data_IF_072324159461
#
_entry.id   IF_072324159461
#
_cell.length_a   1.000
_cell.length_b   1.000
_cell.length_c   1.000
_cell.angle_alpha   90.00
_cell.angle_beta   90.00
_cell.angle_gamma   90.00
#
_symmetry.space_group_name_H-M   'P 1'
#
loop_
_entity.id
_entity.type
_entity.pdbx_description
1 polymer ?
#
# COMPACT_ATOMS: atom_id res chain seq x y z
N UNK A 1 -9.54 -19.73 -34.13
CA UNK A 1 -8.86 -21.01 -33.30
C UNK A 1 -7.41 -20.34 -32.44
N UNK A 2 -6.52 -20.31 -33.54
CA UNK A 2 -5.01 -19.72 -33.16
C UNK A 2 -4.59 -18.49 -32.64
N UNK A 3 -5.88 -17.24 -33.21
CA UNK A 3 -5.57 -16.21 -32.54
C UNK A 3 -6.26 -15.84 -30.82
N UNK A 4 -6.82 -16.81 -30.59
CA UNK A 4 -7.69 -16.86 -29.32
C UNK A 4 -6.50 -17.31 -28.41
N UNK A 5 -5.62 -18.19 -29.49
CA UNK A 5 -4.82 -19.07 -28.23
C UNK A 5 -3.56 -18.23 -27.79
N UNK A 6 -3.01 -17.74 -29.10
CA UNK A 6 -1.85 -16.19 -29.02
C UNK A 6 -2.20 -15.30 -28.02
N UNK A 7 -3.54 -14.79 -27.94
CA UNK A 7 -3.97 -13.83 -27.18
C UNK A 7 -3.55 -14.26 -25.80
N UNK A 8 -4.53 -15.75 -25.58
CA UNK A 8 -3.93 -16.35 -24.43
C UNK A 8 -2.56 -16.34 -23.77
N UNK A 9 -1.97 -16.68 -24.17
CA UNK A 9 -0.14 -17.39 -24.66
C UNK A 9 0.30 -15.60 -24.51
N UNK A 10 -0.09 -14.52 -25.04
CA UNK A 10 0.30 -13.18 -24.68
C UNK A 10 0.25 -12.55 -23.44
N UNK A 11 -1.57 -12.94 -22.96
CA UNK A 11 -1.92 -12.49 -21.59
C UNK A 11 -1.10 -12.91 -20.25
N UNK A 12 -0.33 -14.35 -20.68
CA UNK A 12 0.07 -14.87 -19.89
C UNK A 12 1.54 -14.78 -19.55
N UNK A 13 2.57 -13.81 -20.40
CA UNK A 13 3.69 -13.32 -20.57
C UNK A 13 3.38 -12.05 -19.78
N UNK A 14 2.29 -11.15 -20.22
CA UNK A 14 2.28 -9.94 -18.88
C UNK A 14 1.76 -10.46 -17.59
N UNK A 15 0.85 -11.14 -17.59
CA UNK A 15 0.92 -11.76 -15.75
C UNK A 15 1.69 -12.45 -15.42
N UNK A 16 2.75 -13.19 -15.76
CA UNK A 16 4.31 -13.95 -15.36
C UNK A 16 4.43 -12.88 -15.02
N UNK A 17 5.14 -12.02 -15.98
CA UNK A 17 5.97 -10.79 -15.82
C UNK A 17 5.47 -9.81 -14.53
N UNK A 18 4.51 -9.24 -14.46
CA UNK A 18 3.46 -8.90 -13.50
C UNK A 18 3.97 -9.33 -12.27
N UNK A 19 3.85 -11.19 -11.84
CA UNK A 19 3.59 -11.45 -10.56
C UNK A 19 5.46 -11.48 -10.32
N UNK A 20 6.29 -11.92 -10.89
CA UNK A 20 7.58 -11.47 -10.67
C UNK A 20 8.17 -9.82 -10.61
N UNK A 21 7.56 -9.10 -11.40
CA UNK A 21 7.86 -7.46 -10.83
C UNK A 21 7.55 -7.17 -9.77
N UNK A 22 6.34 -7.63 -8.92
CA UNK A 22 5.53 -7.57 -7.76
C UNK A 22 6.40 -8.21 -6.94
N UNK A 23 6.75 -9.90 -6.83
CA UNK A 23 7.68 -10.50 -5.66
C UNK A 23 9.03 -9.90 -5.89
N UNK A 24 9.65 -9.29 -6.72
CA UNK A 24 11.26 -8.80 -7.00
C UNK A 24 10.76 -7.49 -5.80
N UNK A 25 9.93 -6.38 -6.38
CA UNK A 25 9.83 -5.09 -5.57
C UNK A 25 9.19 -5.60 -4.07
N UNK A 26 8.58 -6.20 -3.87
CA UNK A 26 8.04 -7.16 -2.26
C UNK A 26 9.49 -7.09 -1.35
N UNK A 27 10.18 -7.99 -1.99
CA UNK A 27 11.54 -8.18 -1.44
C UNK A 27 12.10 -7.25 -1.31
N UNK A 28 12.95 -6.58 -2.25
CA UNK A 28 13.51 -5.57 -2.15
C UNK A 28 12.68 -4.59 -1.31
N UNK A 29 11.73 -4.14 -1.18
CA UNK A 29 11.06 -3.36 -0.41
C UNK A 29 11.14 -4.09 0.72
N UNK A 30 11.02 -5.19 1.41
CA UNK A 30 10.96 -5.83 2.72
C UNK A 30 12.42 -5.54 3.22
N UNK A 31 13.29 -5.55 2.29
CA UNK A 31 14.95 -5.60 2.39
C UNK A 31 15.16 -4.29 3.21
N UNK A 32 14.37 -3.19 2.60
CA UNK A 32 15.09 -1.45 2.47
C UNK A 32 14.10 -1.40 3.95
N UNK A 33 12.97 -2.10 4.07
CA UNK A 33 11.76 -0.92 5.24
C UNK A 33 12.70 -1.58 6.22
N UNK A 34 13.55 -2.98 6.36
CA UNK A 34 13.72 -3.74 7.91
C UNK A 34 15.06 -2.74 7.96
N UNK A 35 15.81 -2.39 7.35
CA UNK A 35 17.33 -1.73 7.30
C UNK A 35 17.08 -0.42 7.80
N UNK A 36 15.78 0.22 7.12
CA UNK A 36 15.58 1.79 7.75
C UNK A 36 15.01 2.19 9.25
N UNK A 37 13.85 1.28 9.32
CA UNK A 37 12.94 0.85 10.11
C UNK A 37 12.89 -0.59 10.75
N UNK A 38 12.95 -0.27 12.21
CA UNK A 38 12.80 -1.33 12.99
C UNK A 38 11.77 -2.56 12.72
N UNK A 39 11.66 -3.70 12.18
CA UNK A 39 10.20 -3.92 11.93
C UNK A 39 9.55 -3.65 10.86
N UNK A 40 9.91 -2.71 10.22
CA UNK A 40 9.09 -1.61 9.14
C UNK A 40 9.61 -2.97 7.76
N UNK A 41 9.62 -3.95 7.60
CA UNK A 41 10.07 -4.44 6.39
C UNK A 41 8.66 -5.14 5.45
N UNK A 42 7.74 -5.82 6.82
CA UNK A 42 6.87 -6.21 6.10
C UNK A 42 5.72 -5.06 5.79
N UNK A 43 5.71 -4.22 6.67
CA UNK A 43 4.68 -3.09 5.76
C UNK A 43 5.20 -2.19 5.02
N UNK A 44 6.27 -1.78 4.23
CA UNK A 44 7.03 -1.90 3.16
C UNK A 44 6.68 -2.88 1.56
N UNK A 45 7.12 -3.75 2.24
CA UNK A 45 6.52 -5.48 0.94
C UNK A 45 5.34 -5.12 0.80
N UNK A 46 4.36 -5.05 2.25
CA UNK A 46 2.36 -5.26 1.73
C UNK A 46 2.89 -3.82 0.83
N UNK A 47 2.65 -2.76 1.20
CA UNK A 47 2.47 -1.52 0.33
C UNK A 47 2.97 -1.49 -0.54
N UNK A 48 4.19 -2.27 -0.95
CA UNK A 48 4.52 -2.04 -2.45
C UNK A 48 4.04 -3.00 -3.48
N UNK A 49 3.82 -4.29 -2.63
CA UNK A 49 2.83 -4.94 -3.75
C UNK A 49 1.61 -4.68 -3.30
N UNK A 50 0.91 -4.41 -3.29
CA UNK A 50 -0.09 -3.73 -3.27
C UNK A 50 -0.19 -2.00 -4.02
N UNK A 51 0.44 -1.24 -4.35
CA UNK A 51 0.79 -0.35 -4.81
C UNK A 51 1.13 -0.67 -6.38
N UNK A 52 1.84 -1.60 -6.66
CA UNK A 52 2.03 -1.78 -7.97
C UNK A 52 1.32 -2.36 -9.16
N UNK A 53 0.85 -1.45 -9.73
CA UNK A 53 -0.30 -2.18 -11.28
C UNK A 53 0.18 -1.92 -12.57
N UNK A 54 -0.65 -2.16 -13.17
CA UNK A 54 -0.17 -2.60 -14.75
C UNK A 54 0.46 -1.11 -15.28
N UNK A 55 -0.45 -0.01 -14.56
CA UNK A 55 0.35 1.18 -15.60
C UNK A 55 0.49 1.75 -14.24
N UNK A 56 1.84 2.90 -15.19
CA UNK A 56 2.60 3.59 -13.67
C UNK A 56 1.65 4.62 -12.90
N UNK A 57 0.90 5.31 -14.13
CA UNK A 57 -0.33 6.16 -13.38
C UNK A 57 -1.44 5.87 -12.00
N UNK A 58 -1.21 4.58 -12.42
CA UNK A 58 -2.14 3.52 -11.43
C UNK A 58 -0.97 3.49 -10.19
N UNK A 59 0.12 3.08 -10.31
CA UNK A 59 0.79 2.48 -9.23
C UNK A 59 1.03 4.10 -8.39
N UNK A 60 1.40 5.45 -8.83
CA UNK A 60 1.91 6.53 -8.45
C UNK A 60 0.24 7.05 -7.74
N UNK A 61 -0.86 6.86 -8.19
CA UNK A 61 -1.98 7.05 -7.66
C UNK A 61 -2.61 6.13 -6.27
N UNK A 62 -2.04 4.76 -6.04
CA UNK A 62 -2.43 3.93 -5.40
C UNK A 62 -1.22 4.15 -4.34
N UNK A 63 0.23 4.54 -4.36
CA UNK A 63 1.34 4.78 -3.88
C UNK A 63 0.67 5.84 -2.55
N UNK A 64 0.57 6.65 -3.92
CA UNK A 64 -0.05 8.13 -2.70
C UNK A 64 -1.00 7.89 -1.98
N UNK A 65 -2.02 6.89 -2.32
CA UNK A 65 -3.24 7.09 -1.70
C UNK A 65 -3.18 6.10 -0.60
N UNK A 66 -2.06 5.30 -0.40
CA UNK A 66 -1.43 4.42 0.58
C UNK A 66 -1.14 5.30 2.11
N UNK A 67 0.01 6.39 1.27
CA UNK A 67 0.20 6.82 2.27
C UNK A 67 -0.62 8.28 3.10
N UNK A 68 -1.75 8.46 2.19
CA UNK A 68 -2.95 9.09 2.33
C UNK A 68 -3.43 8.43 3.51
N UNK A 69 -3.98 7.35 3.36
CA UNK A 69 -4.12 6.66 4.26
C UNK A 69 -3.87 6.13 5.40
N UNK A 70 -2.45 5.93 5.32
CA UNK A 70 -1.56 5.41 6.45
C UNK A 70 -1.44 6.67 7.60
N UNK A 71 -1.18 7.89 6.87
CA UNK A 71 -1.12 9.16 7.64
C UNK A 71 -2.47 9.45 7.99
N UNK A 72 -3.73 9.19 7.67
CA UNK A 72 -5.22 9.61 8.50
C UNK A 72 -5.49 8.35 9.22
N UNK A 73 -5.29 7.46 9.00
CA UNK A 73 -5.49 5.88 10.11
C UNK A 73 -4.42 6.44 11.57
N UNK A 74 -3.18 6.76 11.35
CA UNK A 74 -2.42 6.89 12.39
C UNK A 74 -2.85 8.53 13.02
N UNK A 75 -3.61 9.52 12.50
CA UNK A 75 -3.86 10.55 13.15
C UNK A 75 -5.07 10.08 14.00
N UNK A 76 -6.16 9.43 13.50
CA UNK A 76 -7.53 8.90 14.00
C UNK A 76 -7.19 8.21 14.95
N UNK A 77 -6.58 7.16 15.13
CA UNK A 77 -5.22 5.81 16.04
C UNK A 77 -4.99 7.37 17.44
N UNK A 78 -4.21 7.74 17.36
CA UNK A 78 -3.47 8.53 17.89
C UNK A 78 -4.53 9.38 18.55
N UNK A 79 -5.72 10.02 18.11
CA UNK A 79 -7.13 10.49 18.58
C UNK A 79 -7.89 10.28 19.42
N UNK A 80 -8.24 8.63 19.31
CA UNK A 80 -8.86 7.96 19.58
C UNK A 80 -8.14 7.31 21.52
N UNK A 81 -7.07 7.33 20.84
CA UNK A 81 -6.65 6.73 22.27
C UNK A 81 -6.64 8.10 23.30
N UNK A 82 -6.34 8.87 22.74
CA UNK A 82 -6.32 10.15 24.17
C UNK A 82 -7.51 10.10 24.46
N UNK A 83 -8.49 9.94 23.85
CA UNK A 83 -10.09 10.10 24.00
C UNK A 83 -11.23 8.71 24.99
N UNK A 84 -10.52 7.69 24.22
CA UNK A 84 -11.35 6.47 24.96
C UNK A 84 -9.84 5.79 25.77
N UNK A 85 -10.66 4.34 26.65
CA UNK A 85 -9.48 3.56 27.22
C UNK A 85 -9.77 2.44 25.76
N UNK A 86 -8.53 1.98 25.53
CA UNK A 86 -8.72 0.60 25.05
C UNK A 86 -9.74 -0.36 25.27
N UNK A 87 -10.64 -0.37 23.97
CA UNK A 87 -11.62 -1.63 24.25
C UNK A 87 -12.55 -1.82 22.97
N UNK A 88 -13.13 -3.04 22.83
CA UNK A 88 -14.38 -3.37 21.73
C UNK A 88 -14.95 -2.18 21.21
N UNK A 89 -15.68 -1.24 22.32
CA UNK A 89 -16.07 -0.24 21.68
C UNK A 89 -15.55 0.90 20.85
N UNK A 90 -14.44 0.97 21.74
CA UNK A 90 -13.22 2.11 21.00
C UNK A 90 -12.64 1.65 19.43
N UNK A 91 -12.49 0.40 19.45
CA UNK A 91 -12.08 -0.60 18.45
C UNK A 91 -13.45 -0.47 16.85
N UNK A 92 -14.21 -0.64 17.54
CA UNK A 92 -15.70 -0.48 16.30
C UNK A 92 -15.63 0.79 16.11
N UNK A 93 -15.71 2.06 16.95
CA UNK A 93 -15.64 3.15 16.87
C UNK A 93 -14.65 3.99 15.66
N UNK A 94 -13.79 3.79 16.27
CA UNK A 94 -12.61 3.80 15.05
C UNK A 94 -12.60 3.37 13.72
N UNK A 95 -12.73 2.14 13.72
CA UNK A 95 -12.90 1.65 11.60
C UNK A 95 -14.00 2.29 11.21
N UNK A 96 -15.31 2.71 12.09
CA UNK A 96 -16.36 3.33 11.51
C UNK A 96 -15.76 4.92 10.96
N UNK A 97 -15.30 5.41 11.76
CA UNK A 97 -14.82 6.61 11.68
C UNK A 97 -13.76 6.76 10.57
N UNK A 98 -12.92 6.06 10.63
CA UNK A 98 -11.96 5.67 9.70
C UNK A 98 -12.82 5.52 8.33
N UNK A 99 -13.73 4.43 7.98
CA UNK A 99 -14.47 4.04 6.83
C UNK A 99 -15.23 5.61 6.42
N UNK A 100 -16.06 6.18 7.49
CA UNK A 100 -16.59 7.25 6.82
C UNK A 100 -15.70 8.40 6.42
N UNK A 101 -14.28 8.60 7.46
CA UNK A 101 -13.04 9.48 6.54
C UNK A 101 -12.93 9.30 5.52
N UNK A 102 -12.81 8.14 5.24
CA UNK A 102 -11.81 7.21 4.22
C UNK A 102 -12.78 7.80 2.51
N UNK A 103 -14.48 7.28 2.96
CA UNK A 103 -15.10 7.84 2.20
C UNK A 103 -15.65 9.08 1.70
N UNK A 104 -15.74 10.22 2.66
CA UNK A 104 -15.96 11.00 2.43
C UNK A 104 -14.45 11.75 1.86
N UNK A 105 -13.23 11.51 1.62
CA UNK A 105 -12.21 11.76 0.90
C UNK A 105 -12.17 11.45 -0.60
N UNK A 106 -13.03 10.67 -0.82
CA UNK A 106 -13.23 9.58 -2.42
C UNK A 106 -11.97 9.29 -2.59
N UNK A 107 -11.36 8.40 -1.46
CA UNK A 107 -9.99 7.89 -1.77
C UNK A 107 -10.44 6.60 -1.71
N UNK A 108 -9.28 5.88 -2.99
CA UNK A 108 -9.08 4.47 -3.62
C UNK A 108 -9.24 3.53 -2.90
N UNK A 109 -9.65 2.37 -3.86
CA UNK A 109 -10.40 1.15 -2.92
C UNK A 109 -9.33 0.86 -2.15
N UNK A 110 -8.02 0.20 -2.56
CA UNK A 110 -6.79 0.11 -1.39
C UNK A 110 -6.84 1.21 -0.77
N UNK A 111 -6.10 2.12 -0.80
CA UNK A 111 -6.88 3.77 0.25
C UNK A 111 -7.47 3.09 1.37
N UNK A 112 -8.48 2.78 0.74
CA UNK A 112 -9.72 3.27 1.81
C UNK A 112 -9.88 2.36 2.98
N UNK A 113 -9.47 1.10 2.33
CA UNK A 113 -8.64 -0.17 3.21
C UNK A 113 -7.71 0.15 4.39
N UNK A 114 -6.90 0.91 3.76
CA UNK A 114 -5.41 1.19 4.70
C UNK A 114 -5.78 2.18 5.93
N UNK A 115 -6.75 3.04 5.91
CA UNK A 115 -7.10 4.08 7.13
C UNK A 115 -7.73 3.08 8.05
N UNK A 116 -8.46 1.93 7.87
CA UNK A 116 -8.89 1.17 9.26
C UNK A 116 -8.02 0.72 9.43
N UNK A 117 -6.79 -0.15 8.34
CA UNK A 117 -6.53 -1.10 8.98
C UNK A 117 -5.13 -0.80 9.35
N UNK A 118 -4.35 0.84 9.37
CA UNK A 118 -3.35 1.38 9.80
C UNK A 118 -4.16 1.89 11.21
N UNK A 119 -4.86 2.24 11.27
CA UNK A 119 -5.53 2.78 12.96
C UNK A 119 -5.43 1.58 13.75
N UNK A 120 -6.02 0.52 13.36
CA UNK A 120 -6.00 -0.82 14.30
C UNK A 120 -4.28 -0.93 14.55
N UNK A 121 -3.94 -1.44 13.85
CA UNK A 121 -1.92 -1.45 14.24
C UNK A 121 -1.75 -0.39 14.64
N UNK A 122 -2.23 1.08 14.92
CA UNK A 122 -1.44 2.14 15.54
C UNK A 122 -2.19 1.51 16.92
N UNK A 123 -3.44 1.55 17.16
CA UNK A 123 -3.79 1.41 18.43
C UNK A 123 -3.85 0.13 19.58
N UNK A 124 -3.02 -0.79 18.43
CA UNK A 124 -2.84 -2.68 18.91
C UNK A 124 -1.94 -2.30 19.97
N UNK A 125 -1.48 -3.35 20.77
CA UNK A 125 -0.94 -3.25 21.71
C UNK A 125 0.95 -2.94 21.63
N UNK A 126 0.92 -1.63 22.19
CA UNK A 126 2.34 -1.27 21.98
C UNK A 126 1.63 0.48 21.84
N UNK A 127 1.12 0.88 22.09
CA UNK A 127 0.37 1.98 21.40
C UNK A 127 1.69 3.42 22.06
N UNK A 128 2.35 3.55 20.74
CA UNK A 128 3.14 4.81 20.86
C UNK A 128 3.14 5.86 19.61
N UNK A 129 3.86 6.93 19.95
CA UNK A 129 3.62 7.73 18.32
C UNK A 129 5.09 7.32 17.84
N UNK A 130 6.18 6.11 17.98
CA UNK A 130 7.25 5.77 17.39
C UNK A 130 6.75 4.84 16.32
N UNK A 131 5.04 3.93 16.80
CA UNK A 131 4.53 2.93 16.26
C UNK A 131 3.87 3.61 14.84
N UNK A 132 3.15 4.81 14.83
CA UNK A 132 2.81 5.71 14.12
C UNK A 132 4.04 6.30 12.94
N UNK A 133 4.79 6.78 13.43
CA UNK A 133 6.04 7.72 12.53
C UNK A 133 6.74 6.34 11.59
N UNK A 134 6.46 5.15 12.36
CA UNK A 134 7.21 3.87 11.67
C UNK A 134 6.44 3.27 10.80
N UNK A 135 5.24 2.83 10.90
CA UNK A 135 3.98 2.56 9.90
C UNK A 135 4.02 3.79 8.55
N UNK A 136 4.22 4.92 8.91
CA UNK A 136 4.64 5.84 8.12
C UNK A 136 5.23 5.95 7.10
N UNK A 137 6.58 5.90 7.90
CA UNK A 137 7.94 5.84 7.08
C UNK A 137 7.98 4.45 6.10
N UNK A 138 7.51 3.07 6.95
CA UNK A 138 7.54 2.35 5.82
C UNK A 138 6.53 2.49 4.91
N UNK A 139 5.33 3.00 4.95
CA UNK A 139 4.72 3.17 3.83
C UNK A 139 5.54 3.54 2.47
N UNK A 140 5.96 5.30 2.74
CA UNK A 140 6.29 5.65 2.41
C UNK A 140 7.39 5.14 1.58
N UNK A 141 8.63 4.19 2.16
CA UNK A 141 9.64 3.06 1.50
C UNK A 141 8.95 2.35 0.54
N UNK A 142 7.81 1.78 0.73
CA UNK A 142 7.02 0.65 -0.49
C UNK A 142 6.52 1.22 -1.06
N UNK A 143 5.75 2.19 -0.91
CA UNK A 143 5.33 3.27 -2.20
C UNK A 143 6.51 3.95 -3.17
N UNK A 144 7.15 4.00 -2.71
CA UNK A 144 8.32 4.39 -3.44
C UNK A 144 9.21 3.67 -4.29
N UNK A 145 9.26 2.20 -3.86
CA UNK A 145 9.85 1.02 -4.54
C UNK A 145 8.77 0.73 -5.18
N UNK A 146 7.71 1.07 -4.88
CA UNK A 146 6.44 0.36 -6.26
C UNK A 146 6.48 1.28 -7.16
N UNK A 147 6.81 2.70 -7.23
CA UNK A 147 6.97 3.41 -8.40
C UNK A 147 7.98 3.33 -9.08
N UNK A 148 9.40 3.20 -8.41
CA UNK A 148 10.77 2.50 -9.38
C UNK A 148 10.41 1.42 -10.07
N UNK A 149 9.72 0.26 -9.78
CA UNK A 149 9.55 -0.70 -10.37
C UNK A 149 8.67 -0.70 -10.87
N UNK A 150 7.54 0.50 -10.91
CA UNK A 150 6.56 0.41 -12.26
C UNK A 150 7.05 1.36 -13.44
N UNK A 151 7.46 2.18 -12.93
CA UNK A 151 8.56 2.94 -14.38
C UNK A 151 9.53 2.15 -15.12
N UNK A 152 10.64 0.80 -14.15
CA UNK A 152 11.02 0.08 -14.82
C UNK A 152 10.47 -1.03 -16.01
N UNK A 153 9.34 -0.93 -14.94
CA UNK A 153 8.89 -2.36 -16.06
C UNK A 153 7.68 -1.79 -17.21
N UNK A 154 7.19 -0.71 -17.12
CA UNK A 154 6.83 0.31 -18.09
C UNK A 154 7.51 0.37 -19.26
N UNK A 155 8.88 1.03 -19.26
CA UNK A 155 10.07 1.32 -20.06
C UNK A 155 10.23 0.00 -21.02
N UNK A 156 9.85 -1.18 -20.36
CA UNK A 156 9.99 -2.22 -21.32
C UNK A 156 9.26 -2.75 -21.85
N UNK A 157 7.93 -2.34 -22.16
CA UNK A 157 6.67 -2.48 -22.45
C UNK A 157 6.69 -1.91 -24.28
N UNK A 158 6.48 -2.70 -25.12
CA UNK A 158 6.39 -2.52 -26.78
C UNK A 158 5.15 -1.12 -27.04
N UNK A 159 3.85 -1.44 -26.26
CA UNK A 159 3.45 -0.49 -26.00
C UNK A 159 3.31 0.93 -25.59
N UNK A 160 4.16 1.28 -24.77
CA UNK A 160 4.66 2.25 -24.80
C UNK A 160 5.36 3.15 -25.47
N UNK A 161 5.36 2.83 -27.14
CA UNK A 161 6.68 3.86 -27.69
C UNK A 161 5.50 4.38 -29.05
N UNK A 162 4.35 3.88 -28.71
CA UNK A 162 2.90 3.81 -29.61
C UNK A 162 1.81 5.14 -29.47
N UNK A 163 2.43 5.70 -28.43
CA UNK A 163 1.50 6.85 -27.85
C UNK A 163 2.63 8.53 -27.84
#
# INVERSE_FOLDING_TARGET
MWKKIKKLFADRRVWVRQILVAGLAGAVSWQVGDLVIEDGGVVAAIVCTLSIRISLHKSVREGFGQIVGTAIGASVALLNVSIFDFGFIAVGLTVIFCAVVARALHLGEVASVNVPVTALIVIGPGISGTTATHRLGSTLIGAAIAIIFSYFSHANTPVGRAI
#
